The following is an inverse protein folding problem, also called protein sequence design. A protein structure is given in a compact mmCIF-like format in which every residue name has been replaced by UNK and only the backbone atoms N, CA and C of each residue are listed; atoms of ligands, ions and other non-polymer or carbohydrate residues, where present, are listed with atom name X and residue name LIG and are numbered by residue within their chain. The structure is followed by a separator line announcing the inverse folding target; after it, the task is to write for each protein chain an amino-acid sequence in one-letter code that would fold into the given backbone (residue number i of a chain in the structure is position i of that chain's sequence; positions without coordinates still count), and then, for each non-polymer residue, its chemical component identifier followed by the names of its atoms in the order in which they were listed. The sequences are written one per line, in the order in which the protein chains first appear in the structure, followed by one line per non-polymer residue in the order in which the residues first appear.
data_IF_039036550231
#
_entry.id   IF_039036550231
#
_cell.length_a   1.000
_cell.length_b   1.000
_cell.length_c   1.000
_cell.angle_alpha   90.00
_cell.angle_beta   90.00
_cell.angle_gamma   90.00
#
_symmetry.space_group_name_H-M   'P 1'
#
loop_
_entity.id
_entity.type
_entity.pdbx_description
1 polymer ?
#
# COMPACT_ATOMS: atom_id res chain seq x y z
N UNK A 1 68.84 -18.22 2.67
CA UNK A 1 68.09 -18.53 3.81
C UNK A 1 67.30 -20.07 3.92
N UNK A 2 67.48 -20.95 4.45
CA UNK A 2 66.54 -22.64 4.07
C UNK A 2 65.02 -22.68 4.51
N UNK A 3 64.11 -23.27 3.69
CA UNK A 3 63.38 -23.19 4.26
C UNK A 3 63.25 -25.03 4.82
N UNK A 4 62.53 -25.41 6.09
CA UNK A 4 62.67 -27.19 6.27
C UNK A 4 61.61 -27.51 5.33
N UNK A 5 62.11 -28.80 5.12
CA UNK A 5 61.45 -30.05 4.32
C UNK A 5 60.20 -30.30 5.36
N UNK A 6 58.71 -30.70 4.60
CA UNK A 6 57.72 -31.31 5.21
C UNK A 6 57.85 -32.77 6.00
N UNK A 7 57.42 -32.83 6.84
CA UNK A 7 56.63 -34.20 7.72
C UNK A 7 55.69 -34.55 7.01
N UNK A 8 55.59 -36.21 6.02
CA UNK A 8 54.70 -36.62 5.89
C UNK A 8 53.86 -36.86 7.00
N UNK A 9 52.38 -36.83 7.32
CA UNK A 9 51.50 -37.70 8.00
C UNK A 9 50.52 -38.30 7.11
N UNK A 10 51.20 -39.47 7.80
CA UNK A 10 50.25 -40.34 7.01
C UNK A 10 48.64 -40.86 7.82
N UNK A 11 47.89 -40.56 7.50
CA UNK A 11 46.05 -40.74 7.79
C UNK A 11 45.87 -42.50 7.99
N UNK A 12 46.26 -42.85 9.04
CA UNK A 12 46.06 -44.48 9.11
C UNK A 12 44.15 -44.38 9.20
N UNK A 13 43.71 -44.66 8.26
CA UNK A 13 41.95 -44.68 8.34
C UNK A 13 41.54 -45.76 9.76
N UNK A 14 41.12 -45.63 10.83
CA UNK A 14 40.83 -46.02 11.72
C UNK A 14 39.66 -46.21 11.13
N UNK A 15 39.19 -47.57 10.29
CA UNK A 15 37.72 -47.92 10.00
C UNK A 15 37.24 -48.27 11.67
N UNK A 16 36.45 -47.56 12.08
CA UNK A 16 35.75 -48.06 13.54
C UNK A 16 34.35 -49.52 13.07
N UNK A 17 34.82 -50.56 13.25
CA UNK A 17 33.83 -51.65 13.08
C UNK A 17 32.66 -51.15 13.93
N UNK A 18 31.43 -51.29 13.19
CA UNK A 18 30.00 -50.92 13.75
C UNK A 18 29.69 -52.31 14.47
N UNK A 19 29.19 -52.04 15.84
CA UNK A 19 28.98 -53.38 16.75
C UNK A 19 28.06 -53.96 16.24
N UNK A 20 27.71 -55.16 15.92
CA UNK A 20 26.85 -56.13 15.64
C UNK A 20 25.58 -55.64 16.00
N UNK A 21 24.46 -55.93 14.97
CA UNK A 21 23.27 -55.51 15.30
C UNK A 21 22.77 -56.09 16.31
N UNK A 22 22.56 -56.84 17.05
CA UNK A 22 22.38 -57.17 18.39
C UNK A 22 22.97 -56.07 19.46
N UNK A 23 23.63 -55.70 19.44
CA UNK A 23 23.91 -55.09 20.62
C UNK A 23 23.48 -53.54 20.48
N UNK A 24 23.69 -53.38 19.07
CA UNK A 24 22.78 -51.96 18.82
C UNK A 24 21.70 -52.06 19.58
N UNK A 25 20.74 -53.16 18.88
CA UNK A 25 19.29 -53.01 19.19
C UNK A 25 19.41 -53.15 20.96
N UNK A 26 19.78 -54.03 21.82
CA UNK A 26 20.17 -54.21 22.89
C UNK A 26 20.77 -53.20 23.85
N UNK A 27 21.39 -52.08 23.27
CA UNK A 27 21.66 -50.76 23.43
C UNK A 27 20.44 -49.88 23.40
N UNK A 28 19.91 -49.67 22.07
CA UNK A 28 18.55 -49.23 22.20
C UNK A 28 17.50 -49.03 22.97
N UNK A 29 17.01 -50.73 23.54
CA UNK A 29 16.00 -51.21 24.34
C UNK A 29 16.25 -51.00 25.85
N UNK A 30 17.82 -50.53 26.29
CA UNK A 30 17.84 -50.26 27.61
C UNK A 30 16.95 -49.28 28.15
N UNK A 31 16.51 -48.90 28.93
CA UNK A 31 15.87 -48.29 30.07
C UNK A 31 16.84 -46.43 30.44
N UNK A 32 17.92 -47.20 30.46
CA UNK A 32 18.51 -45.38 30.56
C UNK A 32 19.21 -44.93 28.84
N UNK A 33 19.11 -45.76 28.16
CA UNK A 33 18.77 -45.19 26.60
C UNK A 33 17.65 -43.97 26.02
N UNK A 34 16.16 -44.85 26.24
CA UNK A 34 15.22 -44.09 26.48
C UNK A 34 14.96 -42.54 27.38
N UNK A 35 15.35 -43.12 28.51
CA UNK A 35 15.61 -42.07 29.15
C UNK A 35 16.76 -40.85 28.92
N UNK A 36 17.86 -41.36 28.01
CA UNK A 36 18.63 -40.18 27.52
C UNK A 36 17.70 -39.69 26.00
N UNK A 37 16.97 -40.47 25.24
CA UNK A 37 16.32 -39.90 24.53
C UNK A 37 15.17 -38.90 24.78
N UNK A 38 14.10 -39.39 25.75
CA UNK A 38 13.89 -38.37 26.56
C UNK A 38 13.96 -37.04 27.30
N UNK A 39 15.17 -37.19 27.45
CA UNK A 39 15.82 -35.60 28.29
C UNK A 39 16.46 -35.39 27.18
N UNK A 40 16.89 -35.85 25.69
CA UNK A 40 17.17 -34.67 25.06
C UNK A 40 16.40 -34.43 24.22
N UNK A 41 14.98 -35.13 23.81
CA UNK A 41 14.14 -34.86 23.30
C UNK A 41 13.67 -33.16 23.95
N UNK A 42 13.12 -33.08 25.66
CA UNK A 42 12.95 -32.30 26.14
C UNK A 42 14.08 -31.49 25.68
N UNK A 43 15.40 -31.55 26.21
CA UNK A 43 16.16 -30.41 25.71
C UNK A 43 15.94 -29.74 24.50
N UNK A 44 15.70 -30.35 23.63
CA UNK A 44 15.50 -29.92 21.90
C UNK A 44 14.24 -29.02 21.98
N UNK A 45 12.97 -29.74 22.83
CA UNK A 45 11.71 -28.94 23.13
C UNK A 45 12.01 -27.72 23.55
N UNK A 46 12.78 -27.55 24.62
CA UNK A 46 13.24 -26.10 25.50
C UNK A 46 14.02 -25.55 24.69
N UNK A 47 14.88 -26.03 23.94
CA UNK A 47 15.85 -25.08 22.68
C UNK A 47 14.88 -24.54 21.90
N UNK A 48 14.11 -25.12 21.38
CA UNK A 48 13.23 -24.79 20.06
C UNK A 48 12.39 -23.72 20.51
N UNK A 49 11.49 -24.47 21.84
CA UNK A 49 10.99 -23.04 22.73
C UNK A 49 11.57 -21.87 22.89
N UNK A 50 12.69 -22.44 23.78
CA UNK A 50 13.70 -20.88 23.57
C UNK A 50 14.29 -19.73 22.47
N UNK A 51 13.96 -20.95 21.12
CA UNK A 51 14.40 -20.38 20.41
C UNK A 51 13.60 -19.86 19.32
N UNK A 52 11.85 -20.74 19.93
CA UNK A 52 10.66 -19.58 19.32
C UNK A 52 10.61 -17.84 19.71
N UNK A 53 11.22 -17.97 20.96
CA UNK A 53 11.92 -16.32 21.10
C UNK A 53 12.81 -15.93 20.75
N UNK A 54 13.87 -16.46 20.19
CA UNK A 54 14.80 -15.71 19.63
C UNK A 54 14.46 -15.08 17.93
N UNK A 55 13.08 -15.29 17.66
CA UNK A 55 12.16 -14.86 16.63
C UNK A 55 12.07 -13.29 16.77
N UNK A 56 12.01 -13.13 18.55
CA UNK A 56 11.32 -11.70 19.25
C UNK A 56 12.94 -11.00 18.49
N UNK A 57 14.10 -11.88 18.81
CA UNK A 57 15.30 -10.09 18.71
C UNK A 57 15.60 -9.54 17.81
N UNK A 58 14.77 -10.54 16.09
CA UNK A 58 14.88 -9.80 14.90
C UNK A 58 13.73 -8.68 15.11
N UNK A 59 13.28 -8.40 16.03
CA UNK A 59 11.94 -7.23 15.98
C UNK A 59 12.97 -5.98 16.75
N UNK A 60 13.53 -6.49 17.77
CA UNK A 60 14.36 -5.30 17.87
C UNK A 60 15.41 -4.86 17.43
N UNK A 61 15.88 -5.16 16.20
CA UNK A 61 16.75 -4.56 15.12
C UNK A 61 16.70 -4.12 14.22
N UNK A 62 15.51 -3.78 13.52
CA UNK A 62 14.76 -3.21 12.67
C UNK A 62 14.90 -3.90 11.39
N UNK A 63 15.31 -5.46 11.35
CA UNK A 63 15.91 -6.21 10.05
C UNK A 63 14.76 -6.96 9.52
N UNK A 64 13.94 -5.88 8.50
CA UNK A 64 12.58 -6.22 7.89
C UNK A 64 13.27 -7.84 7.23
N UNK A 65 12.07 -8.45 6.75
CA UNK A 65 12.64 -9.70 6.34
C UNK A 65 12.88 -9.78 5.15
N UNK A 66 13.69 -10.77 5.09
CA UNK A 66 14.75 -11.05 3.65
C UNK A 66 13.41 -11.47 2.66
N UNK A 67 12.47 -12.09 3.14
CA UNK A 67 11.43 -12.73 2.00
C UNK A 67 10.38 -11.61 2.06
N UNK A 68 9.69 -11.45 0.85
CA UNK A 68 9.01 -10.42 0.92
C UNK A 68 7.03 -11.67 1.44
N UNK A 69 6.34 -10.57 1.78
CA UNK A 69 5.31 -11.73 2.66
C UNK A 69 4.51 -12.70 1.18
N UNK A 70 4.43 -12.52 0.14
CA UNK A 70 4.28 -13.34 -1.18
C UNK A 70 4.97 -14.96 -1.23
N UNK A 71 6.52 -14.66 0.00
CA UNK A 71 7.36 -15.70 -0.08
C UNK A 71 7.00 -16.43 1.37
N UNK A 72 6.51 -15.59 2.28
CA UNK A 72 6.37 -16.23 3.23
C UNK A 72 5.28 -16.97 3.71
N UNK A 73 5.54 -18.05 4.52
CA UNK A 73 4.86 -19.56 4.71
C UNK A 73 3.26 -18.50 5.63
N UNK A 74 2.20 -19.11 5.76
CA UNK A 74 1.09 -18.60 6.22
C UNK A 74 1.43 -18.18 7.99
N UNK A 75 2.41 -18.93 8.71
CA UNK A 75 3.01 -18.58 9.97
C UNK A 75 3.77 -17.13 10.34
N UNK A 76 4.71 -17.01 8.94
CA UNK A 76 5.35 -15.81 9.00
C UNK A 76 4.72 -14.40 9.04
N UNK A 77 3.62 -14.72 7.52
CA UNK A 77 2.75 -13.23 7.56
C UNK A 77 2.00 -13.35 8.67
N UNK A 78 1.52 -14.35 9.59
CA UNK A 78 0.59 -13.80 10.84
C UNK A 78 1.47 -13.23 11.55
N UNK A 79 2.85 -13.51 12.06
CA UNK A 79 3.86 -12.52 12.84
C UNK A 79 4.18 -11.70 12.36
N UNK A 80 4.49 -11.77 10.75
CA UNK A 80 4.81 -10.42 10.70
C UNK A 80 3.29 -9.13 10.36
N UNK A 81 2.55 -9.70 9.97
CA UNK A 81 1.11 -8.81 10.39
C UNK A 81 1.23 -8.39 11.62
N UNK A 82 1.26 -9.15 12.99
CA UNK A 82 1.23 -9.21 14.55
C UNK A 82 2.10 -8.39 14.28
N UNK A 83 3.38 -8.27 13.89
CA UNK A 83 4.50 -7.16 14.36
C UNK A 83 4.34 -5.92 13.95
N UNK A 84 3.78 -5.61 12.85
CA UNK A 84 3.30 -4.35 12.77
C UNK A 84 2.77 -3.75 12.82
N UNK A 85 1.21 -4.77 13.68
CA UNK A 85 0.74 -4.02 14.81
C UNK A 85 0.61 -4.14 16.08
N UNK A 86 1.63 -4.47 16.66
CA UNK A 86 1.84 -4.12 18.14
C UNK A 86 3.03 -3.21 17.78
N UNK A 87 2.51 -2.20 19.24
CA UNK A 87 3.46 -1.32 19.62
C UNK A 87 4.99 -1.94 20.60
N UNK A 88 5.89 -1.28 19.80
CA UNK A 88 6.95 -2.31 20.56
C UNK A 88 7.12 -1.42 22.38
N UNK A 89 6.76 -2.44 23.02
CA UNK A 89 6.25 -2.42 24.70
C UNK A 89 7.55 -1.91 24.96
N UNK A 90 8.86 -0.94 25.07
CA UNK A 90 9.66 -0.71 25.25
C UNK A 90 9.71 0.63 26.00
N UNK A 91 8.55 1.71 25.74
CA UNK A 91 8.52 2.75 26.59
C UNK A 91 7.70 2.54 27.23
N UNK A 92 8.05 1.95 28.86
CA UNK A 92 7.17 2.08 30.31
C UNK A 92 7.90 2.99 30.58
N UNK A 93 8.33 4.30 30.20
CA UNK A 93 8.81 5.41 30.79
C UNK A 93 7.61 6.36 31.65
N UNK A 94 7.79 6.94 32.45
CA UNK A 94 7.19 7.48 33.45
C UNK A 94 7.48 8.83 31.72
N UNK A 95 5.55 9.85 31.90
CA UNK A 95 5.83 10.39 31.29
C UNK A 95 6.63 11.51 31.45
N UNK A 96 7.77 11.72 30.58
CA UNK A 96 8.36 13.20 30.78
C UNK A 96 7.75 14.55 30.52
N UNK A 97 8.10 14.97 31.46
CA UNK A 97 7.11 16.80 32.22
C UNK A 97 8.27 17.40 31.26
N UNK A 98 7.91 18.14 30.10
CA UNK A 98 8.51 19.22 29.36
C UNK A 98 8.44 20.81 29.31
N UNK A 99 8.84 21.25 30.28
CA UNK A 99 8.94 22.92 30.61
C UNK A 99 9.03 23.57 29.28
N UNK A 100 9.08 23.61 28.51
CA UNK A 100 9.48 24.72 27.51
C UNK A 100 8.43 24.76 26.28
N UNK A 101 7.97 25.64 26.09
CA UNK A 101 6.52 26.08 25.10
C UNK A 101 7.67 25.67 23.13
N UNK A 102 8.54 25.72 23.47
CA UNK A 102 9.77 25.69 21.83
C UNK A 102 9.77 23.89 22.04
N UNK A 103 9.45 23.12 22.84
CA UNK A 103 9.90 21.49 22.45
C UNK A 103 8.24 20.95 22.26
N UNK A 104 7.89 20.64 21.42
CA UNK A 104 6.82 19.53 21.26
C UNK A 104 7.00 18.27 21.37
N UNK A 105 6.35 17.58 22.08
CA UNK A 105 6.55 16.04 22.45
C UNK A 105 5.39 15.52 21.35
N UNK A 106 5.82 14.58 20.64
CA UNK A 106 4.74 13.87 20.15
C UNK A 106 4.81 11.92 20.27
N UNK A 107 3.70 11.90 20.58
CA UNK A 107 3.80 10.13 20.96
C UNK A 107 2.96 9.36 19.72
N UNK A 108 3.36 8.64 18.86
CA UNK A 108 2.81 8.15 17.80
C UNK A 108 2.25 6.82 18.31
N UNK A 109 2.74 5.96 19.22
CA UNK A 109 2.82 4.70 19.53
C UNK A 109 0.81 4.28 19.57
N UNK A 110 0.22 5.87 20.00
CA UNK A 110 -1.47 5.52 20.06
C UNK A 110 -2.58 5.27 19.19
N UNK A 111 -1.62 5.75 18.00
CA UNK A 111 -1.97 6.32 16.55
C UNK A 111 -2.43 4.81 16.16
N UNK A 112 -3.48 4.31 16.00
CA UNK A 112 -3.63 2.62 15.41
C UNK A 112 -4.25 3.18 13.87
N UNK A 113 -4.72 1.93 12.79
CA UNK A 113 -5.37 1.93 11.77
C UNK A 113 -6.06 0.53 11.70
N UNK A 114 -6.97 0.46 12.55
CA UNK A 114 -8.20 -0.51 12.83
C UNK A 114 -9.57 -0.51 12.24
N UNK A 115 -9.73 -1.72 12.18
CA UNK A 115 -11.52 -2.09 11.74
C UNK A 115 -12.48 -0.96 12.63
N UNK A 116 -11.92 -0.89 13.97
CA UNK A 116 -12.80 -0.69 14.57
C UNK A 116 -12.56 1.26 14.57
N UNK A 117 -12.41 1.33 13.82
CA UNK A 117 -11.67 2.96 13.23
C UNK A 117 -12.59 4.25 13.94
N UNK A 118 -14.51 3.74 13.35
CA UNK A 118 -15.21 4.64 14.38
C UNK A 118 -15.30 5.08 15.79
N UNK A 119 -15.23 3.49 16.12
CA UNK A 119 -15.33 3.22 17.36
C UNK A 119 -13.79 4.00 18.06
N UNK A 120 -13.30 4.01 17.91
CA UNK A 120 -11.58 4.78 18.11
C UNK A 120 -11.53 6.04 17.73
N UNK A 121 -12.62 6.85 17.17
CA UNK A 121 -12.26 7.82 16.34
C UNK A 121 -10.99 7.79 15.33
N UNK A 122 -10.54 7.02 14.41
CA UNK A 122 -9.45 7.05 13.90
C UNK A 122 -9.64 8.30 13.41
N UNK A 123 -8.57 9.35 12.84
CA UNK A 123 -8.73 10.03 12.03
C UNK A 123 -8.29 9.68 10.73
N UNK A 124 -8.83 10.33 9.50
CA UNK A 124 -8.71 9.99 7.87
C UNK A 124 -8.26 11.72 7.25
N UNK A 125 -7.06 11.06 6.53
CA UNK A 125 -6.21 11.83 5.88
C UNK A 125 -6.73 12.32 4.30
N UNK A 126 -8.00 12.44 3.85
CA UNK A 126 -8.43 12.68 2.10
C UNK A 126 -7.24 13.90 1.33
N UNK A 127 -6.67 12.41 0.25
CA UNK A 127 -5.84 13.73 -0.27
C UNK A 127 -5.99 13.53 -2.16
N UNK A 128 -6.63 14.66 -2.47
CA UNK A 128 -6.91 15.17 -3.97
C UNK A 128 -6.02 15.70 -4.53
N UNK A 129 -4.85 15.47 -5.56
CA UNK A 129 -4.28 16.07 -6.08
C UNK A 129 -4.86 16.78 -7.43
N UNK A 130 -4.80 17.90 -7.94
CA UNK A 130 -5.73 18.60 -9.12
C UNK A 130 -4.78 19.38 -10.24
N UNK A 131 -5.27 18.82 -11.34
CA UNK A 131 -4.61 19.83 -12.64
C UNK A 131 -5.95 20.31 -13.14
N UNK A 132 -5.95 21.19 -13.54
CA UNK A 132 -7.46 21.32 -15.15
C UNK A 132 -8.99 20.79 -14.51
N UNK A 133 -8.85 21.30 -13.39
CA UNK A 133 -10.40 20.14 -12.65
C UNK A 133 -11.16 21.08 -12.54
N UNK A 134 -11.58 22.39 -12.60
CA UNK A 134 -12.87 23.07 -12.65
C UNK A 134 -13.70 22.30 -12.71
N UNK A 135 -13.87 21.75 -13.63
CA UNK A 135 -15.96 21.30 -14.25
C UNK A 135 -15.89 19.80 -13.59
N UNK A 136 -14.92 19.79 -12.71
CA UNK A 136 -15.08 18.03 -11.77
C UNK A 136 -15.35 18.65 -9.87
N UNK A 137 -14.71 20.00 -9.82
CA UNK A 137 -14.55 20.12 -8.06
C UNK A 137 -16.41 19.92 -7.49
N UNK A 138 -17.03 20.93 -7.86
CA UNK A 138 -18.51 20.86 -7.11
C UNK A 138 -18.65 19.10 -6.96
N UNK A 139 -19.40 18.55 -8.08
CA UNK A 139 -19.45 16.85 -8.27
C UNK A 139 -18.73 16.82 -6.40
N UNK A 140 -17.58 16.94 -7.01
CA UNK A 140 -15.85 15.77 -5.88
C UNK A 140 -16.72 16.45 -4.96
N UNK A 141 -16.72 17.68 -4.42
CA UNK A 141 -17.48 18.17 -2.63
C UNK A 141 -18.85 17.83 -2.66
N UNK A 142 -19.69 17.61 -3.44
CA UNK A 142 -21.32 16.88 -3.17
C UNK A 142 -20.91 15.77 -2.99
N UNK A 143 -19.91 14.52 -3.36
CA UNK A 143 -19.80 12.95 -2.95
C UNK A 143 -18.91 13.08 -1.82
N UNK A 144 -18.16 14.05 -1.40
CA UNK A 144 -17.52 14.20 0.48
C UNK A 144 -18.37 14.37 0.94
N UNK A 145 -19.15 15.61 0.96
CA UNK A 145 -20.39 16.09 1.76
C UNK A 145 -21.29 14.40 1.74
N UNK A 146 -21.62 13.87 1.12
CA UNK A 146 -22.48 12.35 1.28
C UNK A 146 -21.76 11.75 2.37
N UNK A 147 -20.63 11.66 2.55
CA UNK A 147 -19.50 10.46 3.21
C UNK A 147 -20.30 10.78 4.90
N UNK A 148 -20.61 8.89 5.23
CA UNK A 148 -20.93 8.58 6.24
C UNK A 148 -20.40 9.00 7.59
N UNK A 149 -18.68 8.59 7.00
CA UNK A 149 -17.61 8.79 8.48
C UNK A 149 -17.77 9.95 8.82
N UNK A 150 -17.24 10.15 9.69
CA UNK A 150 -17.86 11.64 10.78
C UNK A 150 -16.63 12.85 10.39
N UNK A 151 -17.21 13.68 9.69
CA UNK A 151 -16.79 14.87 9.00
C UNK A 151 -15.60 15.45 9.80
N UNK A 152 -16.11 15.92 11.23
CA UNK A 152 -15.05 15.98 12.35
C UNK A 152 -13.88 15.19 13.05
N UNK A 153 -13.72 14.26 11.95
CA UNK A 153 -13.02 13.06 11.66
C UNK A 153 -11.72 13.17 10.21
N UNK A 154 -12.57 14.03 9.69
CA UNK A 154 -11.98 14.27 8.33
C UNK A 154 -11.37 15.34 7.89
N UNK A 155 -10.00 15.04 7.49
CA UNK A 155 -8.87 16.23 7.45
C UNK A 155 -9.02 16.10 5.26
N UNK A 156 -9.24 17.42 4.87
CA UNK A 156 -9.26 17.46 3.18
C UNK A 156 -7.91 18.28 2.68
N UNK A 157 -7.21 17.43 1.55
CA UNK A 157 -6.52 18.46 1.52
C UNK A 157 -5.80 18.05 -0.04
N UNK A 158 -5.52 19.43 -0.83
CA UNK A 158 -5.56 19.75 -2.28
C UNK A 158 -4.48 20.05 -2.45
N UNK A 159 -3.93 19.64 -3.58
CA UNK A 159 -2.82 20.28 -4.13
C UNK A 159 -3.22 20.98 -5.71
N UNK A 160 -2.93 21.81 -5.90
CA UNK A 160 -3.46 22.61 -7.66
C UNK A 160 -1.61 22.99 -7.92
N UNK A 161 -1.46 22.42 -8.80
CA UNK A 161 -0.55 22.56 -9.52
C UNK A 161 -0.46 22.58 -11.11
N UNK A 162 0.21 23.42 -11.71
CA UNK A 162 0.05 23.77 -13.23
C UNK A 162 -0.89 23.68 -13.56
N UNK A 163 -2.39 24.49 -13.65
CA UNK A 163 -3.32 24.22 -13.77
C UNK A 163 -3.25 25.79 -14.68
N UNK A 164 -4.23 25.62 -15.77
CA UNK A 164 -4.41 26.70 -17.04
C UNK A 164 -5.56 27.52 -16.68
N UNK A 165 -6.47 26.84 -15.78
CA UNK A 165 -8.19 27.01 -15.56
C UNK A 165 -8.30 27.72 -14.19
N UNK A 166 -9.78 27.74 -14.20
CA UNK A 166 -9.95 28.66 -12.75
C UNK A 166 -10.25 27.74 -11.40
N UNK A 167 -9.17 26.03 -11.48
CA UNK A 167 -9.38 25.28 -10.84
C UNK A 167 -8.91 26.22 -9.44
N UNK A 168 -8.13 26.57 -9.15
CA UNK A 168 -7.74 27.05 -7.89
C UNK A 168 -9.20 28.29 -6.81
N UNK A 169 -9.66 29.02 -7.91
CA UNK A 169 -10.87 29.85 -7.85
C UNK A 169 -12.18 29.00 -7.05
N UNK A 170 -12.30 28.07 -8.16
CA UNK A 170 -13.44 27.00 -7.79
C UNK A 170 -13.28 26.38 -6.71
N UNK A 171 -12.26 25.85 -6.42
CA UNK A 171 -11.44 25.19 -5.20
C UNK A 171 -11.82 25.70 -3.76
N UNK A 172 -11.50 26.56 -3.93
CA UNK A 172 -11.63 27.74 -2.88
C UNK A 172 -13.14 28.06 -2.29
N UNK A 173 -13.68 28.46 -3.60
CA UNK A 173 -15.05 28.74 -3.45
C UNK A 173 -15.95 27.45 -2.88
N UNK A 174 -15.52 26.38 -3.60
CA UNK A 174 -16.33 25.22 -2.28
C UNK A 174 -16.05 24.80 -1.42
N UNK A 175 -15.01 24.95 -1.23
CA UNK A 175 -14.32 24.70 0.14
C UNK A 175 -15.14 25.53 1.30
N UNK A 176 -14.73 26.90 0.59
CA UNK A 176 -16.36 27.64 1.81
C UNK A 176 -17.29 27.34 1.82
N UNK A 177 -17.78 26.79 0.96
CA UNK A 177 -19.48 25.98 0.66
C UNK A 177 -19.65 25.37 1.61
N UNK A 178 -18.63 24.45 1.35
CA UNK A 178 -18.96 22.59 2.23
C UNK A 178 -18.51 23.44 3.95
N UNK A 179 -17.59 23.84 4.27
CA UNK A 179 -17.28 24.69 5.66
C UNK A 179 -18.34 24.96 6.43
N UNK A 180 -18.81 26.22 5.79
CA UNK A 180 -19.66 27.44 6.01
C UNK A 180 -21.34 26.49 6.44
N UNK A 181 -21.61 25.12 5.67
CA UNK A 181 -22.99 24.55 5.90
C UNK A 181 -23.05 24.35 7.10
N UNK A 182 -24.75 24.54 7.99
CA UNK A 182 -24.75 24.47 9.26
C UNK A 182 -25.62 23.05 9.49
N UNK A 183 -26.03 22.08 8.35
CA UNK A 183 -26.94 21.20 8.68
C UNK A 183 -26.21 19.92 8.64
N UNK A 184 -24.70 19.85 8.55
CA UNK A 184 -23.67 19.21 8.99
C UNK A 184 -22.72 19.90 9.87
N UNK A 185 -21.47 18.62 10.75
CA UNK A 185 -21.09 19.04 11.01
C UNK A 185 -19.51 18.86 10.23
N UNK A 186 -18.99 20.21 10.28
CA UNK A 186 -17.95 20.57 8.82
C UNK A 186 -16.85 19.46 9.01
N UNK A 187 -15.98 19.21 7.99
CA UNK A 187 -14.75 18.66 8.03
C UNK A 187 -13.64 19.28 9.28
N UNK A 188 -12.88 18.25 9.72
CA UNK A 188 -12.16 19.10 10.79
C UNK A 188 -11.07 20.24 10.48
N UNK A 189 -11.11 19.54 8.93
CA UNK A 189 -9.74 21.14 8.49
C UNK A 189 -9.72 20.94 7.13
N UNK A 190 -9.22 22.02 6.32
CA UNK A 190 -9.85 21.96 4.73
C UNK A 190 -7.83 22.67 4.55
N UNK A 191 -6.85 21.85 3.41
CA UNK A 191 -5.89 22.88 3.35
C UNK A 191 -5.55 22.61 1.47
N UNK A 192 -5.52 24.11 1.10
CA UNK A 192 -4.85 23.75 -0.11
C UNK A 192 -3.37 24.40 -0.55
N UNK A 193 -2.94 23.50 -1.44
CA UNK A 193 -1.52 23.44 -1.36
C UNK A 193 -0.93 23.96 -3.09
N UNK A 194 -0.57 24.99 -2.93
CA UNK A 194 -0.29 25.00 -4.24
C UNK A 194 0.97 24.80 -4.77
N UNK A 195 1.44 24.51 -5.93
CA UNK A 195 3.02 24.08 -6.45
C UNK A 195 2.66 23.65 -7.90
N UNK A 196 3.44 24.60 -8.52
CA UNK A 196 3.83 24.19 -9.97
C UNK A 196 5.32 23.02 -10.23
N UNK A 197 5.21 22.10 -11.24
CA UNK A 197 6.07 21.52 -11.30
C UNK A 197 6.47 21.26 -12.90
N UNK A 198 6.36 22.46 -13.53
CA UNK A 198 6.88 22.56 -14.65
C UNK A 198 6.23 21.55 -15.53
N UNK A 199 5.16 21.14 -15.95
CA UNK A 199 4.60 19.75 -16.53
C UNK A 199 4.41 20.73 -17.65
N UNK A 200 4.87 20.21 -18.86
CA UNK A 200 4.89 20.07 -20.18
C UNK A 200 3.91 19.53 -21.08
N UNK A 201 3.79 18.64 -20.52
CA UNK A 201 2.28 17.14 -21.22
C UNK A 201 1.34 17.94 -21.10
N UNK A 202 0.40 17.96 -22.55
CA UNK A 202 -0.34 18.43 -23.40
C UNK A 202 -1.72 17.88 -22.22
N UNK A 203 -3.10 18.41 -21.81
CA UNK A 203 -3.92 17.94 -21.17
C UNK A 203 -5.00 17.22 -22.49
N UNK A 204 -4.66 17.24 -23.36
CA UNK A 204 -5.61 16.54 -24.61
C UNK A 204 -5.62 15.17 -24.41
N UNK A 205 -6.61 14.47 -24.66
CA UNK A 205 -6.49 13.04 -24.52
C UNK A 205 -5.59 12.35 -25.54
N UNK A 206 -5.20 12.95 -26.54
CA UNK A 206 -4.50 12.69 -27.45
C UNK A 206 -3.21 12.57 -26.65
N UNK A 207 -2.48 13.58 -25.99
CA UNK A 207 -1.08 14.09 -25.44
C UNK A 207 -0.76 13.37 -24.49
N UNK A 208 -2.39 13.34 -23.88
CA UNK A 208 -2.29 12.11 -22.15
C UNK A 208 -1.70 10.71 -22.14
N UNK A 209 -2.73 9.89 -23.52
CA UNK A 209 -2.48 8.68 -24.18
C UNK A 209 -1.26 8.55 -24.76
N UNK A 210 -0.16 9.41 -24.77
CA UNK A 210 0.26 8.72 -25.90
C UNK A 210 1.33 8.09 -25.54
N UNK A 211 2.28 6.64 -25.55
CA UNK A 211 2.74 5.88 -25.31
C UNK A 211 4.07 6.80 -24.72
N UNK A 212 4.78 7.45 -24.93
CA UNK A 212 6.42 7.97 -25.17
C UNK A 212 5.58 8.86 -23.67
N UNK A 213 4.71 9.98 -23.89
CA UNK A 213 3.99 10.96 -22.03
C UNK A 213 4.24 10.16 -21.22
N UNK A 214 3.48 9.15 -21.34
CA UNK A 214 3.11 7.47 -19.90
C UNK A 214 4.50 8.09 -18.69
N UNK A 215 6.06 7.36 -19.00
CA UNK A 215 6.89 7.52 -18.34
C UNK A 215 6.94 9.06 -17.40
N UNK A 216 7.28 9.84 -18.31
CA UNK A 216 7.04 11.29 -17.57
C UNK A 216 5.74 11.72 -16.78
N UNK A 217 4.64 11.55 -16.70
CA UNK A 217 3.87 11.96 -16.68
C UNK A 217 3.43 11.06 -15.65
N UNK A 218 3.42 9.81 -15.34
CA UNK A 218 3.60 8.98 -14.24
C UNK A 218 4.68 9.75 -12.76
N UNK A 219 5.64 9.79 -13.33
CA UNK A 219 7.01 10.25 -12.48
C UNK A 219 6.54 11.60 -11.86
N UNK A 220 5.95 12.71 -12.66
CA UNK A 220 5.19 13.93 -12.29
C UNK A 220 4.30 13.93 -11.45
N UNK A 221 3.44 12.72 -11.60
CA UNK A 221 1.99 12.61 -10.25
C UNK A 221 2.64 12.00 -9.34
N UNK A 222 3.50 10.76 -9.68
CA UNK A 222 4.23 10.34 -8.35
C UNK A 222 4.83 11.61 -7.35
N UNK A 223 5.74 12.63 -7.74
CA UNK A 223 6.01 13.86 -7.74
C UNK A 223 5.15 14.50 -6.33
N UNK A 224 4.24 14.54 -7.44
CA UNK A 224 3.02 16.00 -6.87
C UNK A 224 2.19 15.21 -5.93
N UNK A 225 2.11 13.84 -5.57
CA UNK A 225 1.08 13.37 -4.43
C UNK A 225 2.38 12.94 -3.51
N UNK A 226 3.32 12.85 -3.69
CA UNK A 226 4.58 12.86 -2.54
C UNK A 226 4.94 14.20 -2.23
N UNK A 227 4.60 15.37 -2.09
CA UNK A 227 4.47 16.96 -2.00
C UNK A 227 3.09 17.02 -1.51
N UNK A 228 2.17 16.52 -1.90
CA UNK A 228 0.87 16.76 -1.09
C UNK A 228 0.84 15.70 0.64
N UNK A 229 0.96 14.70 0.09
CA UNK A 229 1.35 13.64 1.45
C UNK A 229 2.68 14.63 2.43
N UNK A 230 3.35 14.66 2.04
CA UNK A 230 4.53 15.62 2.74
C UNK A 230 4.22 16.83 3.73
N UNK A 231 3.48 17.55 3.20
CA UNK A 231 2.62 18.44 3.35
C UNK A 231 1.31 18.79 4.39
N UNK A 232 0.46 17.54 4.08
CA UNK A 232 -0.73 17.07 4.75
C UNK A 232 -0.83 16.11 5.92
N UNK A 233 0.07 14.77 6.09
CA UNK A 233 0.10 14.04 6.82
C UNK A 233 0.31 14.57 8.27
N UNK A 234 -0.69 14.77 9.33
CA UNK A 234 -0.38 14.69 10.38
C UNK A 234 0.10 13.70 11.52
N UNK A 235 0.94 14.00 12.87
CA UNK A 235 1.04 12.39 13.58
C UNK A 235 -0.55 12.18 13.94
N UNK A 236 -1.62 12.55 13.96
CA UNK A 236 -2.67 12.07 14.70
C UNK A 236 -3.71 11.29 13.67
N UNK A 237 -3.33 11.18 11.87
CA UNK A 237 -3.64 10.35 11.05
C UNK A 237 -3.56 9.02 11.43
N UNK A 238 -4.54 8.38 11.36
CA UNK A 238 -4.61 6.83 11.30
C UNK A 238 -4.59 6.48 9.50
N UNK A 239 -5.33 6.97 8.91
CA UNK A 239 -5.70 6.43 7.41
C UNK A 239 -5.38 7.78 6.35
N UNK A 240 -4.99 7.49 4.98
CA UNK A 240 -4.63 8.09 3.96
C UNK A 240 -5.86 7.55 3.02
N UNK A 241 -6.81 8.42 2.66
CA UNK A 241 -7.78 8.22 1.34
C UNK A 241 -7.13 9.51 0.02
N UNK A 242 -6.35 8.57 -0.92
CA UNK A 242 -6.02 8.74 -2.00
C UNK A 242 -7.56 8.93 -2.78
N UNK A 243 -8.19 9.95 -3.37
CA UNK A 243 -9.02 10.08 -4.18
C UNK A 243 -9.29 11.30 -5.34
N UNK A 244 -8.98 10.72 -6.55
CA UNK A 244 -8.90 11.54 -7.55
C UNK A 244 -10.15 12.61 -7.72
N UNK A 245 -10.03 13.62 -8.56
CA UNK A 245 -12.04 14.45 -8.45
C UNK A 245 -12.59 13.94 -9.76
N UNK A 246 -12.57 13.33 -10.56
CA UNK A 246 -13.23 13.03 -11.19
C UNK A 246 -14.03 11.88 -11.19
N UNK A 247 -14.41 11.51 -10.16
CA UNK A 247 -15.46 10.37 -9.89
C UNK A 247 -16.43 10.84 -10.19
N UNK A 248 -17.81 10.09 -10.64
CA UNK A 248 -19.23 10.24 -11.04
C UNK A 248 -19.88 10.15 -9.66
N UNK A 249 -19.43 8.86 -9.30
CA UNK A 249 -20.38 7.93 -7.96
C UNK A 249 -19.46 7.49 -7.02
N UNK A 250 -19.81 7.25 -5.58
CA UNK A 250 -18.90 6.35 -4.77
C UNK A 250 -19.85 5.88 -3.86
N UNK A 251 -20.03 4.70 -3.26
CA UNK A 251 -20.90 4.32 -1.87
C UNK A 251 -19.94 5.62 -0.99
N UNK A 252 -21.18 6.40 -0.33
CA UNK A 252 -20.95 7.14 0.95
C UNK A 252 -20.73 6.85 1.77
N UNK A 253 -20.46 4.84 2.19
CA UNK A 253 -19.69 4.59 3.40
C UNK A 253 -18.61 3.69 3.05
N UNK A 254 -18.09 4.59 2.05
CA UNK A 254 -16.94 3.60 1.48
C UNK A 254 -15.24 3.82 2.66
N UNK A 255 -15.13 5.13 3.19
CA UNK A 255 -14.12 4.96 4.47
C UNK A 255 -14.70 3.90 4.94
N UNK A 256 -16.07 3.63 5.70
CA UNK A 256 -16.21 2.30 6.72
C UNK A 256 -16.04 1.16 6.38
N UNK A 257 -16.54 1.07 5.06
CA UNK A 257 -16.39 -0.10 4.30
C UNK A 257 -15.04 -0.61 4.26
N UNK A 258 -14.02 0.14 3.62
CA UNK A 258 -12.26 -0.11 3.17
C UNK A 258 -11.50 -0.32 4.68
N UNK A 259 -11.79 0.63 5.79
CA UNK A 259 -11.40 0.13 6.90
C UNK A 259 -12.27 -1.02 7.77
N UNK A 260 -12.89 -1.60 7.87
CA UNK A 260 -13.71 -2.49 8.40
C UNK A 260 -12.64 -4.25 7.49
N UNK A 261 -12.29 -3.93 6.34
CA UNK A 261 -11.18 -4.96 5.66
C UNK A 261 -9.47 -5.15 6.39
N UNK A 262 -9.59 -4.23 7.12
CA UNK A 262 -8.04 -4.47 8.27
C UNK A 262 -6.71 -3.99 6.91
N UNK A 263 -6.84 -3.57 5.54
CA UNK A 263 -5.82 -4.22 4.95
C UNK A 263 -4.82 -2.72 4.91
N UNK A 264 -3.69 -2.79 4.57
CA UNK A 264 -2.29 -1.72 4.62
C UNK A 264 -2.53 -1.01 3.45
N UNK A 265 -3.28 -1.64 2.20
CA UNK A 265 -3.41 -0.90 0.98
C UNK A 265 -4.26 -1.68 0.28
N UNK A 266 -5.72 -0.67 0.24
CA UNK A 266 -6.85 -1.30 -0.53
C UNK A 266 -7.56 -0.12 -1.78
N UNK A 267 -7.87 -1.04 -2.65
CA UNK A 267 -8.50 -0.19 -3.68
C UNK A 267 -9.92 -0.81 -4.90
N UNK A 268 -10.60 0.03 -4.51
CA UNK A 268 -11.88 -0.71 -5.08
C UNK A 268 -11.68 -0.86 -6.83
N UNK A 269 -12.98 -1.36 -7.36
CA UNK A 269 -12.43 -1.67 -9.15
C UNK A 269 -13.28 -0.26 -9.44
N UNK A 270 -12.88 0.24 -11.00
CA UNK A 270 -13.38 1.50 -11.37
C UNK A 270 -13.66 1.30 -12.58
N UNK A 271 -15.63 1.31 -12.71
CA UNK A 271 -16.07 1.62 -13.74
C UNK A 271 -16.46 3.10 -14.40
N UNK A 272 -17.24 2.91 -15.73
CA UNK A 272 -17.53 4.04 -15.85
C UNK A 272 -19.04 3.74 -16.98
N UNK A 273 -19.96 4.74 -16.70
CA UNK A 273 -21.31 4.75 -18.01
C UNK A 273 -21.10 5.45 -18.43
N UNK A 274 -21.69 4.78 -20.10
CA UNK A 274 -21.69 5.57 -21.32
C UNK A 274 -23.56 5.10 -21.52
N UNK A 275 -23.77 6.57 -22.02
CA UNK A 275 -24.96 6.48 -22.62
C UNK A 275 -24.88 6.47 -24.07
N UNK A 276 -25.30 5.34 -24.78
CA UNK A 276 -25.32 5.87 -26.27
C UNK A 276 -26.39 4.82 -26.80
N UNK A 277 -27.07 5.40 -27.99
CA UNK A 277 -28.32 4.96 -28.66
C UNK A 277 -29.44 4.69 -27.38
N UNK A 278 -29.88 5.37 -26.68
CA UNK A 278 -30.47 4.80 -25.38
C UNK A 278 -30.09 3.83 -24.51
N UNK A 279 -29.29 3.65 -24.41
CA UNK A 279 -28.54 2.42 -23.80
C UNK A 279 -27.34 2.98 -22.57
N UNK A 280 -27.53 2.01 -21.51
CA UNK A 280 -26.43 2.21 -20.55
C UNK A 280 -25.53 1.52 -21.10
N UNK A 281 -24.88 1.86 -20.85
CA UNK A 281 -23.46 0.74 -21.10
C UNK A 281 -22.06 1.27 -19.59
N UNK A 282 -22.03 -0.50 -19.16
CA UNK A 282 -21.03 -0.11 -18.22
C UNK A 282 -19.88 -0.38 -19.06
N UNK A 283 -18.92 0.31 -18.65
CA UNK A 283 -17.38 0.07 -19.36
C UNK A 283 -16.57 -0.04 -18.28
N UNK A 284 -15.23 -0.53 -18.49
CA UNK A 284 -13.89 -0.70 -17.15
C UNK A 284 -13.49 0.37 -17.43
N UNK A 285 -12.73 1.11 -16.13
CA UNK A 285 -12.04 2.08 -16.59
C UNK A 285 -10.64 2.35 -15.91
N UNK A 286 -10.52 2.00 -15.19
CA UNK A 286 -8.66 1.69 -14.74
C UNK A 286 -7.89 -0.30 -14.78
N UNK A 287 -7.38 -0.13 -15.60
CA UNK A 287 -5.91 -1.01 -15.96
C UNK A 287 -4.99 -1.62 -15.38
N UNK A 288 -4.73 -0.24 -14.31
CA UNK A 288 -3.54 0.39 -13.49
C UNK A 288 -3.69 -0.99 -12.39
N UNK A 289 -4.96 -1.11 -11.60
CA UNK A 289 -5.06 -2.40 -10.72
C UNK A 289 -4.92 -3.82 -11.04
N UNK A 290 -3.85 -4.69 -11.02
CA UNK A 290 -3.30 -5.79 -11.73
C UNK A 290 -2.58 -6.95 -10.75
N UNK A 291 -2.70 -8.60 -11.62
CA UNK A 291 -1.78 -9.11 -10.92
C UNK A 291 -0.56 -9.78 -11.66
N UNK A 292 0.69 -9.49 -11.28
CA UNK A 292 1.67 -10.11 -11.77
C UNK A 292 1.38 -11.14 -12.98
N UNK A 293 2.53 -11.31 -14.31
CA UNK A 293 2.61 -12.36 -14.59
C UNK A 293 3.79 -12.96 -14.79
N UNK A 294 4.15 -14.22 -15.79
CA UNK A 294 5.25 -14.58 -16.22
C UNK A 294 5.84 -13.98 -17.38
N UNK A 295 5.18 -13.44 -18.26
CA UNK A 295 5.59 -12.36 -19.66
C UNK A 295 5.55 -10.94 -18.61
N UNK A 296 4.94 -10.52 -17.71
CA UNK A 296 5.31 -9.63 -17.21
C UNK A 296 6.70 -9.05 -16.57
N UNK A 297 6.47 -10.25 -15.74
CA UNK A 297 8.17 -10.19 -14.85
C UNK A 297 9.22 -10.38 -16.21
N UNK A 298 9.01 -11.81 -17.33
CA UNK A 298 10.38 -11.54 -18.25
C UNK A 298 10.69 -10.36 -18.90
N UNK A 299 10.04 -9.60 -19.75
CA UNK A 299 9.45 -8.58 -20.05
C UNK A 299 10.19 -7.17 -19.17
N UNK A 300 9.91 -7.09 -18.39
CA UNK A 300 10.26 -5.99 -16.62
C UNK A 300 12.24 -6.60 -16.60
N UNK A 301 12.59 -7.84 -17.02
CA UNK A 301 13.91 -8.24 -16.38
C UNK A 301 14.43 -7.81 -17.78
N UNK A 302 13.79 -7.51 -19.37
CA UNK A 302 14.57 -7.02 -20.06
C UNK A 302 14.88 -6.06 -20.30
N UNK A 303 14.17 -5.03 -19.87
CA UNK A 303 13.87 -3.63 -19.81
C UNK A 303 15.06 -3.11 -19.21
N UNK A 304 15.55 -1.77 -19.59
CA UNK A 304 16.78 -0.85 -18.83
C UNK A 304 15.59 -0.68 -17.25
N UNK A 305 16.61 -0.20 -15.99
CA UNK A 305 15.78 -0.65 -15.04
C UNK A 305 14.90 1.28 -14.81
N UNK A 306 15.42 1.99 -15.75
CA UNK A 306 14.98 3.47 -15.35
C UNK A 306 13.85 3.77 -16.27
N UNK A 307 13.21 2.43 -17.13
CA UNK A 307 11.85 2.71 -18.00
C UNK A 307 11.12 2.06 -17.29
N UNK A 308 9.98 3.16 -17.38
CA UNK A 308 8.61 2.82 -16.85
C UNK A 308 7.60 1.76 -17.78
N UNK A 309 7.07 0.71 -17.57
CA UNK A 309 6.93 0.49 -18.36
C UNK A 309 5.14 0.44 -17.91
N UNK A 310 4.01 0.81 -18.82
CA UNK A 310 3.24 1.46 -18.67
C UNK A 310 1.78 0.56 -19.15
N UNK A 311 1.00 0.31 -18.66
CA UNK A 311 -0.09 -0.59 -19.05
C UNK A 311 -1.14 -0.20 -20.12
N UNK A 312 -1.43 -1.13 -21.25
CA UNK A 312 -2.32 -0.97 -21.83
C UNK A 312 -1.80 -0.73 -23.26
N UNK A 313 -0.51 -0.64 -23.35
CA UNK A 313 -0.06 -0.15 -25.02
C UNK A 313 0.41 -1.05 -25.92
N UNK A 314 0.41 -1.22 -27.07
CA UNK A 314 1.25 -2.50 -28.19
C UNK A 314 2.18 -2.98 -27.89
N UNK A 315 3.30 -1.86 -27.39
CA UNK A 315 4.29 -2.01 -27.06
C UNK A 315 5.06 -2.94 -25.96
N UNK A 316 3.82 -2.82 -25.07
CA UNK A 316 4.34 -3.74 -23.48
C UNK A 316 3.32 -4.98 -23.79
N UNK A 317 3.46 -6.11 -24.32
CA UNK A 317 2.45 -7.62 -23.47
C UNK A 317 2.70 -7.63 -22.60
N UNK A 318 2.23 -7.65 -21.47
CA UNK A 318 2.47 -8.67 -20.19
C UNK A 318 1.69 -9.51 -19.87
N UNK A 319 0.34 -9.76 -20.46
CA UNK A 319 -0.27 -10.88 -19.69
C UNK A 319 -0.96 -10.46 -18.44
N UNK A 320 -1.44 -9.53 -17.77
CA UNK A 320 -1.07 -9.44 -16.36
C UNK A 320 -2.80 -9.17 -16.13
N UNK A 321 -3.04 -10.15 -15.17
CA UNK A 321 -4.44 -9.65 -14.82
C UNK A 321 -5.34 -8.99 -14.31
N UNK A 322 -5.55 -8.23 -15.34
CA UNK A 322 -6.29 -6.65 -14.55
C UNK A 322 -7.77 -6.95 -13.69
N UNK A 323 -7.92 -6.26 -12.63
CA UNK A 323 -8.82 -6.40 -11.73
C UNK A 323 -10.39 -5.55 -12.84
N UNK A 324 -10.16 -4.50 -13.38
CA UNK A 324 -10.96 -4.24 -13.68
C UNK A 324 -12.06 -5.22 -14.84
N UNK A 325 -11.04 -6.30 -15.24
CA UNK A 325 -11.36 -7.71 -15.90
C UNK A 325 -12.28 -8.94 -14.85
N UNK A 326 -12.32 -8.61 -13.63
CA UNK A 326 -12.68 -9.37 -12.65
C UNK A 326 -13.71 -8.70 -11.91
N UNK A 327 -14.44 -9.53 -11.33
CA UNK A 327 -15.93 -9.32 -10.28
C UNK A 327 -17.10 -8.68 -10.95
N UNK A 328 -18.00 -8.44 -10.83
CA UNK A 328 -19.46 -7.94 -11.06
C UNK A 328 -19.71 -6.64 -9.47
N UNK A 329 -19.75 -5.69 -9.93
CA UNK A 329 -20.83 -4.77 -8.36
C UNK A 329 -21.93 -5.51 -8.03
N UNK A 330 -22.76 -6.13 -9.07
CA UNK A 330 -23.82 -7.15 -8.21
C UNK A 330 -23.96 -8.30 -7.40
N UNK A 331 -22.22 -8.52 -6.98
CA UNK A 331 -21.22 -9.64 -6.23
C UNK A 331 -21.08 -9.09 -5.28
N UNK A 332 -21.04 -10.17 -4.05
CA UNK A 332 -20.32 -10.11 -2.99
C UNK A 332 -19.82 -8.79 -2.90
N UNK A 333 -19.48 -7.74 -2.48
CA UNK A 333 -18.42 -6.31 -2.38
C UNK A 333 -17.27 -6.70 -1.53
N UNK A 334 -17.18 -7.92 -0.85
CA UNK A 334 -16.45 -8.33 0.64
C UNK A 334 -15.34 -8.71 -0.03
N UNK A 335 -15.14 -9.24 -1.31
CA UNK A 335 -14.13 -10.30 -2.06
C UNK A 335 -12.99 -9.52 -2.43
N UNK A 336 -11.60 -10.02 -1.80
CA UNK A 336 -10.68 -9.41 -1.91
C UNK A 336 -9.46 -9.87 -2.59
N UNK A 337 -8.74 -9.72 -3.37
CA UNK A 337 -7.76 -10.38 -4.35
C UNK A 337 -6.43 -9.65 -3.88
N UNK A 338 -5.58 -10.28 -3.99
CA UNK A 338 -3.83 -9.76 -3.68
C UNK A 338 -3.85 -9.07 -4.97
N UNK A 339 -2.89 -7.89 -5.30
CA UNK A 339 -3.00 -6.78 -6.46
C UNK A 339 -1.56 -6.82 -6.24
N UNK A 340 -0.83 -6.24 -6.98
CA UNK A 340 0.73 -6.83 -7.83
C UNK A 340 1.44 -5.10 -8.11
N UNK A 341 0.15 -4.54 -8.79
CA UNK A 341 0.25 -3.10 -8.86
C UNK A 341 -1.50 -2.74 -8.55
N UNK A 342 -1.65 -1.38 -8.46
CA UNK A 342 -3.20 -0.70 -8.76
C UNK A 342 -2.98 0.94 -9.16
N UNK A 343 -4.31 1.03 -9.51
CA UNK A 343 -4.49 2.52 -9.99
C UNK A 343 -4.62 3.83 -8.90
N UNK A 344 -5.23 4.74 -9.35
CA UNK A 344 -4.75 5.91 -8.95
C UNK A 344 -6.07 6.68 -8.12
N UNK A 345 -6.85 5.94 -8.97
CA UNK A 345 -8.19 7.00 -8.93
C UNK A 345 -8.99 6.81 -7.01
N UNK A 346 -9.06 5.70 -6.71
CA UNK A 346 -9.16 5.79 -5.28
C UNK A 346 -8.11 4.65 -4.27
N UNK A 347 -7.37 5.03 -3.13
CA UNK A 347 -6.29 4.25 -2.46
C UNK A 347 -6.87 4.80 -0.95
N UNK A 348 -7.44 3.18 -0.70
CA UNK A 348 -7.62 3.50 1.35
C UNK A 348 -6.32 2.69 1.58
N UNK A 349 -5.10 3.73 2.53
CA UNK A 349 -3.76 3.20 3.25
C UNK A 349 -3.75 3.49 4.70
N UNK A 350 -3.55 2.57 5.29
CA UNK A 350 -2.65 2.93 7.00
C UNK A 350 -2.19 4.05 6.81
N UNK A 351 -1.98 4.66 7.44
CA UNK A 351 -1.25 5.96 7.68
C UNK A 351 0.54 5.41 7.93
N UNK A 352 0.64 4.40 8.92
CA UNK A 352 2.37 3.79 8.90
C UNK A 352 2.62 3.26 8.22
N UNK A 353 1.73 3.27 6.92
CA UNK A 353 2.62 2.91 5.58
C UNK A 353 3.28 3.89 4.72
N UNK A 354 2.88 5.01 4.52
CA UNK A 354 3.56 6.47 3.93
C UNK A 354 4.30 6.73 5.40
N UNK A 355 4.00 6.64 6.65
CA UNK A 355 5.29 7.06 7.56
C UNK A 355 6.65 6.03 7.72
N UNK A 356 6.01 4.50 7.11
CA UNK A 356 7.37 4.10 7.25
C UNK A 356 8.47 4.15 5.76
N UNK A 357 7.75 5.48 5.30
CA UNK A 357 8.47 6.16 3.79
C UNK A 357 8.16 5.12 2.61
N UNK A 358 6.76 4.45 2.60
CA UNK A 358 6.26 3.98 1.19
C UNK A 358 5.64 4.81 0.45
N UNK A 359 6.17 5.69 -0.20
CA UNK A 359 5.49 6.57 -1.16
C UNK A 359 5.26 6.54 -2.44
N UNK A 360 4.86 7.46 -3.38
CA UNK A 360 4.87 7.07 -4.93
C UNK A 360 6.01 7.42 -5.67
N UNK A 361 7.16 6.54 -6.30
CA UNK A 361 8.11 6.56 -6.76
C UNK A 361 7.92 7.63 -8.14
N UNK A 362 8.70 8.84 -8.35
CA UNK A 362 9.15 9.78 -9.26
C UNK A 362 9.97 9.04 -10.30
N UNK A 363 10.38 7.83 -9.81
CA UNK A 363 11.71 7.50 -11.17
C UNK A 363 10.76 5.97 -10.95
N UNK A 364 11.41 5.03 -11.89
CA UNK A 364 11.18 3.21 -12.07
C UNK A 364 11.93 2.84 -10.75
N UNK A 365 10.81 2.26 -10.38
CA UNK A 365 10.83 1.05 -9.13
C UNK A 365 10.32 0.35 -9.94
N UNK A 366 11.58 -1.17 -9.90
CA UNK A 366 11.15 -2.61 -10.70
C UNK A 366 10.40 -2.20 -11.85
N UNK A 367 10.21 -0.70 -12.69
CA UNK A 367 10.03 -0.62 -14.22
C UNK A 367 8.64 -0.07 -13.62
N UNK A 368 8.13 0.22 -12.61
CA UNK A 368 6.99 0.94 -12.53
C UNK A 368 7.03 2.20 -11.40
N UNK A 369 6.09 3.20 -11.60
CA UNK A 369 6.31 4.69 -11.04
C UNK A 369 5.19 4.93 -10.14
N UNK A 370 4.62 5.30 -10.10
CA UNK A 370 3.32 6.29 -9.25
C UNK A 370 2.86 5.13 -8.33
N UNK A 371 1.58 4.88 -8.48
CA UNK A 371 0.76 4.26 -8.10
C UNK A 371 1.15 2.59 -8.14
N UNK A 372 1.47 2.00 -9.51
CA UNK A 372 1.82 0.72 -9.45
C UNK A 372 3.13 0.36 -8.81
N UNK A 373 4.06 1.54 -8.75
CA UNK A 373 5.35 1.83 -7.80
C UNK A 373 5.52 2.01 -6.81
N UNK A 374 4.39 2.43 -5.90
CA UNK A 374 4.20 2.27 -4.61
C UNK A 374 3.33 1.07 -4.23
N UNK A 375 2.75 0.50 -5.41
CA UNK A 375 2.25 -0.69 -5.16
C UNK A 375 3.14 -2.10 -4.75
N UNK A 376 4.21 -1.86 -5.98
CA UNK A 376 5.44 -2.87 -5.85
C UNK A 376 6.29 -2.05 -4.37
N UNK A 377 6.73 -1.06 -4.15
CA UNK A 377 7.35 -0.54 -2.50
C UNK A 377 6.24 -1.42 -1.68
N UNK A 378 5.43 -1.18 -1.49
CA UNK A 378 4.33 -1.85 -0.18
C UNK A 378 4.82 -3.36 -0.19
N UNK A 379 4.38 -3.66 -1.29
CA UNK A 379 4.87 -5.29 -1.30
C UNK A 379 6.12 -5.74 -0.93
N UNK A 380 7.11 -5.21 -1.08
CA UNK A 380 8.68 -5.23 -1.38
C UNK A 380 8.77 -5.08 0.32
N UNK A 381 8.54 -4.04 1.07
CA UNK A 381 8.15 -3.55 2.47
C UNK A 381 7.52 -4.56 3.41
N UNK A 382 6.59 -5.33 2.65
CA UNK A 382 5.93 -6.34 3.88
C UNK A 382 4.12 -6.24 3.63
N UNK A 383 4.05 -5.18 3.50
CA UNK A 383 2.86 -4.53 3.24
C UNK A 383 1.83 -5.39 2.32
N UNK A 384 0.17 -5.47 2.76
CA UNK A 384 -0.95 -6.48 1.89
C UNK A 384 -1.06 -5.15 1.28
N UNK A 385 -1.30 -5.38 -0.18
CA UNK A 385 -1.85 -4.89 -1.31
C UNK A 385 -3.03 -5.75 -1.79
N UNK A 386 -3.76 -5.52 -1.52
CA UNK A 386 -5.30 -5.74 -1.93
C UNK A 386 -6.18 -5.04 -2.84
N UNK A 387 -7.07 -5.35 -3.98
CA UNK A 387 -8.29 -5.17 -4.58
C UNK A 387 -9.34 -5.72 -4.05
N UNK A 388 -10.47 -4.42 -4.02
CA UNK A 388 -12.35 -5.57 -4.17
C UNK A 388 -12.76 -5.36 -5.89
N UNK A 389 -12.51 -6.73 -6.10
CA UNK A 389 -13.38 -6.57 -7.96
C UNK A 389 -14.53 -6.08 -7.53
N UNK A 390 -15.32 -6.20 -6.52
CA UNK A 390 -16.61 -5.86 -6.41
C UNK A 390 -17.20 -4.90 -6.11
N UNK A 391 -16.43 -4.25 -5.26
CA UNK A 391 -16.54 -2.99 -4.69
C UNK A 391 -16.31 -1.63 -6.00
N UNK A 392 -17.68 -1.28 -6.35
CA UNK A 392 -17.20 -0.07 -7.44
C UNK A 392 -17.05 1.21 -7.31
N UNK A 393 -16.27 1.48 -7.72
CA UNK A 393 -16.48 3.45 -7.73
C UNK A 393 -16.50 3.50 -9.35
N UNK A 394 -17.95 4.74 -9.77
CA UNK A 394 -17.73 5.41 -10.67
C UNK A 394 -17.33 6.71 -11.29
N UNK A 395 -16.19 6.30 -11.99
CA UNK A 395 -15.56 7.23 -12.84
C UNK A 395 -16.46 7.93 -14.13
N UNK A 396 -16.35 9.05 -14.62
CA UNK A 396 -16.53 9.63 -15.39
C UNK A 396 -16.35 9.11 -16.97
N UNK A 397 -16.94 9.05 -17.75
CA UNK A 397 -16.59 8.77 -19.39
C UNK A 397 -15.42 9.64 -19.55
N UNK A 398 -14.18 9.28 -19.88
CA UNK A 398 -13.41 10.01 -20.78
C UNK A 398 -13.21 10.56 -22.30
N UNK A 399 -14.45 10.03 -22.64
CA UNK A 399 -14.80 10.29 -23.81
C UNK A 399 -16.33 11.07 -24.07
N UNK A 400 -16.96 11.13 -22.51
CA UNK A 400 -17.94 12.29 -22.71
C UNK A 400 -16.88 14.08 -22.45
N UNK A 401 -16.91 14.85 -23.75
CA UNK A 401 -16.97 16.44 -23.33
C UNK A 401 -17.40 16.72 -22.25
N UNK A 402 -16.57 17.61 -21.36
CA UNK A 402 -17.78 18.47 -20.36
C UNK A 402 -18.41 19.40 -21.11
N UNK A 403 -19.41 19.31 -20.44
CA UNK A 403 -20.59 20.66 -21.14
C UNK A 403 -21.90 19.80 -22.36
N UNK A 404 -21.92 18.74 -22.48
CA UNK A 404 -23.18 17.82 -23.44
C UNK A 404 -23.94 17.24 -22.72
N UNK A 405 -24.16 17.39 -21.52
CA UNK A 405 -25.25 16.94 -20.58
C UNK A 405 -26.79 17.80 -20.55
#
# INVERSE_FOLDING_TARGET
MLLPKGSNITWKSARARLPPSRAIWNFLTRTRFLLFVAVAGIIILIWNGVRGTAGDWQRFYCFGPAKSPMQMTPNEQAQWAGHLQTPVIFNHHAPIEINSSSIQRIDLNPITSTPQALQKQERVLILTPLRNAAPYIEQHFDLLYQLTYPHHLIDLAFLVGDSTDDTLAVLATELERIQSRTDKIPFNSAMIVEKDFGVTVGQDVEDRHGFKAQGPRRKAMGKARNYLLATALKPDHSWVYWRDVDIKDSPSRIIEDFVAHDRDVLVPNIWFHRYKDGHDIEGRFDYNSWQESDTGRKLANSLDKDVVLAEGYKEYHTDRKYMARMGDWRDNKDVEIPLDGIGGVNIVVKADVHRAGINFPCYAFENQAETEGFAKMARRAGYGVFGLPNYVVWHIDTEEKPGNG
#
